data_IF_368225121640
#
_entry.id   IF_368225121640
#
_cell.length_a   1.000
_cell.length_b   1.000
_cell.length_c   1.000
_cell.angle_alpha   90.00
_cell.angle_beta   90.00
_cell.angle_gamma   90.00
#
_symmetry.space_group_name_H-M   'P 1'
#
loop_
_entity.id
_entity.type
_entity.pdbx_description
1 polymer ?
#
# COMPACT_ATOMS: atom_id res chain seq x y z
N UNK A 1 6.28 -7.95 -30.94
CA UNK A 1 7.61 -8.15 -30.10
C UNK A 1 7.39 -7.39 -28.83
N UNK A 2 7.41 -6.32 -28.50
CA UNK A 2 7.43 -5.41 -26.82
C UNK A 2 6.17 -5.50 -26.62
N UNK A 3 4.87 -5.86 -27.00
CA UNK A 3 3.53 -6.09 -26.36
C UNK A 3 3.91 -7.66 -25.56
N UNK A 4 4.42 -9.04 -26.59
CA UNK A 4 4.31 -9.92 -25.78
C UNK A 4 5.40 -9.70 -24.29
N UNK A 5 6.95 -8.97 -24.35
CA UNK A 5 7.60 -8.88 -23.65
C UNK A 5 6.62 -8.36 -22.09
N UNK A 6 5.79 -7.03 -22.75
CA UNK A 6 5.29 -6.66 -21.31
C UNK A 6 4.33 -7.59 -20.51
N UNK A 7 3.61 -8.58 -22.18
CA UNK A 7 2.52 -9.37 -21.40
C UNK A 7 3.49 -10.55 -20.19
N UNK A 8 4.58 -10.94 -20.74
CA UNK A 8 5.17 -12.16 -19.95
C UNK A 8 5.83 -11.41 -18.50
N UNK A 9 6.45 -10.40 -18.62
CA UNK A 9 6.22 -9.53 -17.49
C UNK A 9 5.55 -9.44 -16.22
N UNK A 10 3.74 -9.53 -17.06
CA UNK A 10 2.93 -9.72 -16.06
C UNK A 10 2.52 -10.94 -15.36
N UNK A 11 2.98 -11.97 -15.83
CA UNK A 11 3.15 -13.51 -15.44
C UNK A 11 3.64 -13.26 -13.78
N UNK A 12 4.67 -13.09 -13.56
CA UNK A 12 5.61 -13.16 -12.02
C UNK A 12 4.92 -12.56 -11.19
N UNK A 13 4.25 -11.16 -11.77
CA UNK A 13 3.22 -10.49 -10.96
C UNK A 13 1.96 -11.24 -10.40
N UNK A 14 0.96 -11.87 -11.58
CA UNK A 14 -0.08 -12.71 -10.73
C UNK A 14 0.55 -13.56 -9.76
N UNK A 15 2.03 -14.48 -9.79
CA UNK A 15 2.46 -15.85 -9.43
C UNK A 15 2.44 -14.92 -7.74
N UNK A 16 3.17 -14.52 -7.72
CA UNK A 16 3.38 -13.03 -6.62
C UNK A 16 2.07 -13.28 -5.69
N UNK A 17 0.89 -12.69 -6.56
CA UNK A 17 -0.72 -11.95 -5.94
C UNK A 17 -1.46 -13.21 -5.29
N UNK A 18 -1.14 -14.19 -6.52
CA UNK A 18 -2.32 -15.47 -5.90
C UNK A 18 -1.15 -16.04 -4.83
N UNK A 19 0.38 -16.29 -4.56
CA UNK A 19 0.98 -16.74 -3.44
C UNK A 19 0.93 -16.00 -1.98
N UNK A 20 0.36 -15.13 -2.46
CA UNK A 20 0.04 -13.96 -0.80
C UNK A 20 -1.41 -14.58 -0.47
N UNK A 21 -2.37 -14.37 -1.71
CA UNK A 21 -3.79 -14.77 -1.41
C UNK A 21 -4.02 -16.40 -0.46
N UNK A 22 -3.08 -17.39 -1.25
CA UNK A 22 -3.18 -18.74 -0.60
C UNK A 22 -2.35 -18.62 0.56
N UNK A 23 -1.10 -17.65 1.18
CA UNK A 23 -0.81 -18.13 2.15
C UNK A 23 -1.62 -16.91 3.30
N UNK A 24 -2.59 -16.44 2.88
CA UNK A 24 -3.86 -15.66 3.66
C UNK A 24 -4.73 -16.97 3.91
N UNK A 25 -4.94 -18.15 2.86
CA UNK A 25 -6.05 -18.94 2.65
C UNK A 25 -5.68 -20.71 4.18
N UNK A 26 -6.47 -20.30 4.90
CA UNK A 26 -6.57 -21.45 6.14
C UNK A 26 -5.74 -20.68 7.32
N UNK A 27 -5.31 -19.40 7.48
CA UNK A 27 -4.97 -18.75 7.98
C UNK A 27 -5.03 -18.31 9.59
N UNK A 28 -4.84 -18.11 10.67
CA UNK A 28 -6.02 -17.07 11.66
C UNK A 28 -5.32 -15.10 11.30
N UNK A 29 -5.88 -15.57 10.58
CA UNK A 29 -6.07 -13.41 9.91
C UNK A 29 -6.52 -12.32 11.68
N UNK A 30 -5.60 -11.73 12.09
CA UNK A 30 -5.94 -10.49 12.25
C UNK A 30 -5.77 -9.27 11.62
N UNK A 31 -7.12 -8.49 11.22
CA UNK A 31 -7.23 -6.97 11.19
C UNK A 31 -6.93 -5.75 11.39
N UNK A 32 -5.54 -6.34 12.08
CA UNK A 32 -4.75 -4.62 12.31
C UNK A 32 -4.53 -3.96 11.36
N UNK A 33 -3.92 -2.48 11.37
CA UNK A 33 -3.72 -1.67 10.83
C UNK A 33 -2.54 -1.95 9.69
N UNK A 34 -1.58 -2.76 9.54
CA UNK A 34 -0.69 -3.31 8.68
C UNK A 34 -1.27 -4.32 8.10
N UNK A 35 -2.07 -5.30 8.29
CA UNK A 35 -2.86 -6.45 7.50
C UNK A 35 -3.72 -5.67 6.63
N UNK A 36 -4.48 -4.56 7.02
CA UNK A 36 -5.55 -3.59 6.10
C UNK A 36 -4.75 -2.85 4.95
N UNK A 37 -3.42 -2.27 5.71
CA UNK A 37 -2.66 -1.79 4.31
C UNK A 37 -2.26 -2.68 3.23
N UNK A 38 -2.09 -3.95 3.82
CA UNK A 38 -1.06 -4.84 2.94
C UNK A 38 -2.89 -5.74 1.74
N UNK A 39 -3.86 -5.57 2.45
CA UNK A 39 -5.03 -6.33 1.59
C UNK A 39 -5.01 -4.87 0.89
N UNK A 40 -5.72 -3.55 1.21
CA UNK A 40 -5.43 -2.17 -0.02
C UNK A 40 -4.59 -2.38 -0.80
N UNK A 41 -3.18 -3.00 -0.51
CA UNK A 41 -2.17 -2.90 -1.93
C UNK A 41 -2.14 -4.10 -2.70
N UNK A 42 -2.82 -5.63 -2.46
CA UNK A 42 -3.14 -6.30 -3.15
C UNK A 42 -4.38 -6.04 -4.02
N UNK A 43 -5.64 -5.64 -3.54
CA UNK A 43 -6.34 -5.24 -3.70
C UNK A 43 -6.27 -3.79 -5.03
N UNK A 44 -5.98 -2.46 -4.72
CA UNK A 44 -5.48 -1.87 -5.30
C UNK A 44 -4.41 -2.01 -6.93
N UNK A 45 -3.26 -2.31 -6.38
CA UNK A 45 -2.05 -3.01 -7.05
C UNK A 45 -2.68 -3.86 -8.12
N UNK A 46 -3.82 -4.72 -7.69
CA UNK A 46 -4.27 -5.67 -8.69
C UNK A 46 -5.20 -4.86 -9.96
N UNK A 47 -5.99 -4.04 -9.58
CA UNK A 47 -6.87 -3.18 -10.49
C UNK A 47 -5.57 -2.31 -11.41
N UNK A 48 -5.13 -2.03 -10.70
CA UNK A 48 -3.38 -1.06 -11.44
C UNK A 48 -2.87 -2.16 -12.76
N UNK A 49 -2.17 -3.60 -12.28
CA UNK A 49 -1.87 -4.07 -12.66
C UNK A 49 -2.71 -4.96 -13.90
N UNK A 50 -3.95 -4.49 -13.83
CA UNK A 50 -5.34 -5.31 -15.08
C UNK A 50 -4.92 -3.54 -15.98
N UNK A 51 -5.36 -2.89 -15.34
CA UNK A 51 -5.55 -1.68 -16.38
C UNK A 51 -4.00 -1.55 -17.34
N UNK A 52 -2.82 -1.78 -16.63
CA UNK A 52 -1.34 -2.19 -17.14
C UNK A 52 -1.27 -3.06 -18.43
N UNK A 53 -2.17 -4.38 -18.23
CA UNK A 53 -1.89 -5.16 -19.59
C UNK A 53 -3.31 -4.57 -20.26
N UNK A 54 -4.05 -3.61 -19.99
CA UNK A 54 -4.94 -2.91 -21.06
C UNK A 54 -3.99 -2.27 -21.90
N UNK A 55 -3.13 -1.31 -21.32
CA UNK A 55 -2.25 -0.84 -22.01
C UNK A 55 -1.18 -1.17 -22.67
N UNK A 56 -0.61 -2.55 -22.60
CA UNK A 56 0.27 -3.37 -23.05
C UNK A 56 -0.07 -3.59 -24.50
N UNK A 57 -1.43 -3.74 -24.94
CA UNK A 57 -2.07 -3.89 -26.12
C UNK A 57 -0.98 -2.62 -27.42
N UNK A 58 -0.30 -3.00 -28.05
CA UNK A 58 -0.01 -1.62 -29.41
C UNK A 58 -1.58 -0.85 -29.75
N UNK A 59 -2.34 -1.58 -29.87
CA UNK A 59 -3.53 -1.24 -30.56
C UNK A 59 -4.08 -0.17 -29.64
N UNK A 60 -4.25 -0.97 -28.33
CA UNK A 60 -5.37 0.02 -27.72
C UNK A 60 -4.17 1.37 -26.98
N UNK A 61 -2.69 1.25 -26.83
CA UNK A 61 -1.96 2.35 -26.52
C UNK A 61 -2.13 3.33 -27.20
N UNK A 62 -2.39 3.12 -28.55
CA UNK A 62 -2.53 4.09 -29.47
C UNK A 62 -3.68 4.92 -29.28
N UNK A 63 -4.78 4.60 -28.96
CA UNK A 63 -5.83 5.45 -28.89
C UNK A 63 -6.13 5.89 -27.45
N UNK A 64 -5.22 5.32 -26.36
CA UNK A 64 -5.01 5.67 -24.94
C UNK A 64 -3.87 6.62 -24.61
N UNK A 65 -2.90 6.12 -25.23
CA UNK A 65 -1.58 7.06 -25.45
C UNK A 65 -2.02 8.60 -25.14
N UNK A 66 -1.00 9.04 -23.80
CA UNK A 66 -1.38 10.49 -23.75
C UNK A 66 -2.32 10.58 -22.74
N UNK A 67 -3.69 9.95 -22.44
CA UNK A 67 -4.89 9.94 -22.00
C UNK A 67 -4.63 9.56 -20.38
N UNK A 68 -5.25 10.22 -19.74
CA UNK A 68 -6.16 10.19 -18.36
C UNK A 68 -5.60 9.00 -18.07
N UNK A 69 -5.74 7.67 -18.93
CA UNK A 69 -5.87 6.40 -18.68
C UNK A 69 -5.07 5.71 -18.38
N UNK A 70 -3.35 6.23 -18.93
CA UNK A 70 -1.98 6.04 -18.54
C UNK A 70 -1.89 6.60 -17.06
N UNK A 71 -2.52 7.84 -16.92
CA UNK A 71 -2.14 8.38 -15.49
C UNK A 71 -2.80 7.62 -14.28
N UNK A 72 -4.04 7.24 -14.76
CA UNK A 72 -4.96 6.50 -14.05
C UNK A 72 -3.72 5.09 -13.21
N UNK A 73 -3.92 4.11 -14.39
CA UNK A 73 -2.81 2.75 -14.30
C UNK A 73 -1.81 3.64 -13.18
N UNK A 74 -0.77 4.11 -13.66
CA UNK A 74 0.17 4.45 -13.32
C UNK A 74 0.44 4.96 -11.69
N UNK A 75 -0.80 6.09 -11.53
CA UNK A 75 -1.28 6.38 -10.02
C UNK A 75 -1.38 4.88 -8.81
N UNK A 76 -2.66 4.09 -9.88
CA UNK A 76 -2.64 2.86 -8.94
C UNK A 76 -1.54 1.96 -8.72
N UNK A 77 -1.09 1.62 -9.45
CA UNK A 77 0.31 0.54 -9.71
C UNK A 77 1.75 1.25 -8.81
N UNK A 78 2.18 2.27 -9.03
CA UNK A 78 3.58 2.71 -8.26
C UNK A 78 2.88 3.91 -7.35
N UNK A 79 2.15 4.75 -7.21
CA UNK A 79 1.29 5.48 -6.26
C UNK A 79 0.90 5.12 -5.10
N UNK A 80 -0.08 4.12 -5.55
CA UNK A 80 -1.13 3.67 -4.55
C UNK A 80 0.04 2.30 -3.48
N UNK A 81 0.54 1.51 -4.93
CA UNK A 81 1.55 0.41 -4.61
C UNK A 81 2.22 0.71 -3.42
N UNK A 82 3.18 1.76 -3.74
CA UNK A 82 4.18 1.81 -2.64
C UNK A 82 3.89 2.70 -1.84
N UNK A 83 2.94 3.33 -1.94
CA UNK A 83 2.69 3.88 -0.59
C UNK A 83 1.75 3.54 0.53
N UNK A 84 0.75 2.24 -0.16
CA UNK A 84 0.30 1.49 0.86
C UNK A 84 1.33 0.46 1.66
N UNK A 85 1.98 -0.20 1.06
CA UNK A 85 3.15 -0.89 0.97
C UNK A 85 4.33 -0.15 2.18
N UNK A 86 4.52 0.96 2.20
CA UNK A 86 5.11 2.15 3.54
C UNK A 86 4.51 2.27 4.41
N UNK A 87 2.66 2.81 4.34
CA UNK A 87 1.96 2.70 5.13
C UNK A 87 2.08 1.21 6.23
N UNK A 88 1.70 0.31 5.61
CA UNK A 88 1.57 -1.39 6.08
C UNK A 88 3.17 -1.42 6.77
N UNK A 89 4.30 -0.94 6.13
CA UNK A 89 6.05 -1.20 7.09
C UNK A 89 5.91 -0.44 7.87
N UNK A 90 5.43 1.24 8.00
CA UNK A 90 5.50 1.82 9.35
C UNK A 90 4.56 1.31 10.04
N UNK A 91 3.53 1.02 10.39
CA UNK A 91 2.12 0.59 11.03
C UNK A 91 3.21 -0.58 11.98
N UNK A 92 4.05 -1.60 10.79
CA UNK A 92 3.98 -3.07 11.49
C UNK A 92 5.62 -2.97 12.08
N UNK A 93 6.36 -1.62 12.11
CA UNK A 93 7.66 -1.56 12.57
C UNK A 93 8.02 -0.34 13.32
N UNK A 94 6.75 0.68 13.69
CA UNK A 94 6.49 1.98 14.20
C UNK A 94 6.92 1.68 15.67
N UNK A 95 6.19 0.73 15.91
CA UNK A 95 6.16 0.39 17.80
C UNK A 95 8.01 -0.65 17.84
N UNK A 96 8.70 -0.98 17.07
CA UNK A 96 9.82 -1.60 16.60
C UNK A 96 11.08 -0.17 16.80
N UNK A 97 10.52 0.93 16.10
CA UNK A 97 11.51 2.02 16.00
C UNK A 97 11.93 2.91 17.04
N UNK A 98 10.47 2.76 17.78
CA UNK A 98 10.14 4.22 18.81
C UNK A 98 9.66 3.43 20.17
N UNK A 99 9.66 2.33 20.32
CA UNK A 99 9.54 1.04 21.29
C UNK A 99 7.92 1.27 21.89
N UNK A 100 7.05 2.12 21.31
CA UNK A 100 5.82 2.71 21.52
C UNK A 100 5.20 1.98 20.57
N UNK A 101 3.76 1.75 21.45
CA UNK A 101 2.32 1.38 19.67
C UNK A 101 1.81 2.67 19.84
N UNK A 102 1.03 2.63 18.87
CA UNK A 102 0.76 3.39 18.13
C UNK A 102 -1.58 3.01 18.61
N UNK A 103 -2.37 4.08 18.88
CA UNK A 103 -3.96 4.01 19.08
C UNK A 103 -4.30 3.14 17.54
N UNK A 104 -4.45 2.18 17.96
CA UNK A 104 -4.89 0.83 16.64
C UNK A 104 -6.14 1.52 16.22
N UNK A 105 -7.09 2.06 16.78
CA UNK A 105 -8.28 3.04 15.96
C UNK A 105 -8.16 3.83 14.97
N UNK A 106 -6.70 4.57 16.17
CA UNK A 106 -6.75 5.90 14.81
C UNK A 106 -5.77 5.61 12.87
N UNK A 107 -5.29 4.48 13.66
CA UNK A 107 -4.66 3.69 12.80
C UNK A 107 -5.48 3.14 11.34
N UNK A 108 -6.95 2.64 12.04
CA UNK A 108 -7.79 2.06 10.87
C UNK A 108 -8.78 3.39 10.44
N UNK A 109 -8.78 4.43 11.31
CA UNK A 109 -9.45 5.55 10.66
C UNK A 109 -8.38 5.98 9.46
N UNK A 110 -6.88 6.28 9.60
CA UNK A 110 -5.85 6.50 8.69
C UNK A 110 -6.40 5.87 7.53
N UNK A 111 -6.36 4.79 7.71
CA UNK A 111 -6.69 3.30 6.63
C UNK A 111 -7.98 3.77 5.38
N UNK A 112 -8.70 3.83 6.44
CA UNK A 112 -9.74 3.88 5.34
C UNK A 112 -10.31 5.31 4.97
N UNK A 113 -9.93 6.98 5.31
CA UNK A 113 -9.88 7.46 4.66
C UNK A 113 -9.07 7.83 3.95
N UNK A 114 -7.73 7.47 3.82
CA UNK A 114 -6.83 7.51 2.44
C UNK A 114 -7.48 6.57 1.55
N UNK A 115 -7.77 5.28 2.04
CA UNK A 115 -7.98 4.34 0.96
C UNK A 115 -9.56 4.59 0.13
N UNK A 116 -10.25 5.71 0.40
CA UNK A 116 -11.87 6.22 -0.15
C UNK A 116 -11.06 7.19 -0.71
N UNK A 117 -10.37 8.20 -0.50
CA UNK A 117 -9.98 9.37 -1.00
C UNK A 117 -9.16 9.29 -2.01
N UNK A 118 -8.23 8.19 -2.18
CA UNK A 118 -7.11 7.76 -3.25
C UNK A 118 -8.13 7.55 -4.40
N UNK A 119 -8.89 6.48 -4.35
CA UNK A 119 -10.09 5.91 -5.05
C UNK A 119 -10.70 6.84 -5.61
N UNK A 120 -11.44 7.84 -4.95
CA UNK A 120 -12.33 8.91 -5.18
C UNK A 120 -11.36 9.68 -6.12
N UNK A 121 -9.99 9.88 -5.99
CA UNK A 121 -9.41 11.27 -6.43
C UNK A 121 -8.91 9.73 -7.96
N UNK A 122 -7.82 8.62 -8.50
CA UNK A 122 -8.02 8.35 -9.17
C UNK A 122 -9.02 7.31 -10.12
N UNK A 123 -9.66 6.76 -9.41
CA UNK A 123 -10.75 5.97 -10.24
C UNK A 123 -11.35 6.92 -11.41
N UNK A 124 -11.46 7.96 -11.22
CA UNK A 124 -12.53 8.67 -12.56
C UNK A 124 -11.79 8.89 -13.55
N UNK A 125 -10.38 9.01 -13.55
CA UNK A 125 -9.24 9.11 -14.11
C UNK A 125 -9.50 8.32 -15.41
N UNK A 126 -9.54 7.00 -15.18
CA UNK A 126 -9.65 5.80 -16.14
C UNK A 126 -11.17 6.23 -16.98
N UNK A 127 -12.36 6.93 -16.90
CA UNK A 127 -13.29 7.24 -17.54
C UNK A 127 -12.67 8.73 -18.12
N UNK A 128 -12.34 9.57 -17.56
CA UNK A 128 -11.52 10.73 -18.59
C UNK A 128 -10.74 10.18 -19.89
N UNK A 129 -9.95 9.10 -19.37
CA UNK A 129 -9.11 8.51 -20.54
C UNK A 129 -9.69 7.81 -21.86
N UNK A 130 -10.78 7.20 -21.21
CA UNK A 130 -11.45 6.67 -22.05
C UNK A 130 -12.11 7.58 -23.33
N UNK A 131 -12.57 8.32 -22.67
CA UNK A 131 -13.20 9.39 -22.90
C UNK A 131 -12.00 10.63 -23.89
N UNK A 132 -11.09 10.33 -23.43
CA UNK A 132 -9.75 10.81 -24.36
C UNK A 132 -9.23 12.20 -24.06
N UNK A 133 -9.67 12.43 -23.08
CA UNK A 133 -9.21 13.67 -22.38
C UNK A 133 -7.20 13.65 -22.24
N UNK A 134 -6.82 14.11 -23.35
CA UNK A 134 -5.19 14.27 -22.61
C UNK A 134 -5.04 14.70 -21.46
N UNK A 135 -3.34 14.09 -21.23
CA UNK A 135 -2.47 14.61 -19.66
C UNK A 135 -2.19 15.69 -20.24
N UNK A 136 -1.76 16.32 -19.00
CA UNK A 136 -0.64 17.66 -18.82
C UNK A 136 -1.56 18.58 -19.64
N UNK A 137 -2.63 19.00 -19.64
CA UNK A 137 -3.41 20.40 -20.11
C UNK A 137 -3.80 20.83 -18.16
N UNK A 138 -3.77 22.40 -18.72
CA UNK A 138 -4.20 23.42 -17.58
C UNK A 138 -5.72 23.17 -18.09
N UNK A 139 -6.25 22.96 -19.03
CA UNK A 139 -7.86 23.59 -19.02
C UNK A 139 -8.13 22.35 -20.09
N UNK A 140 -9.72 22.05 -19.50
CA UNK A 140 -10.27 20.91 -20.38
C UNK A 140 -11.55 21.36 -21.18
N UNK A 141 -12.19 21.02 -21.78
CA UNK A 141 -13.62 21.29 -22.59
C UNK A 141 -15.09 20.79 -21.22
N UNK A 142 -16.10 21.54 -21.07
CA UNK A 142 -17.05 20.92 -20.03
C UNK A 142 -17.25 18.97 -20.06
N UNK A 143 -17.25 18.96 -21.12
CA UNK A 143 -17.52 18.02 -20.72
C UNK A 143 -16.63 17.01 -20.04
N UNK A 144 -16.03 17.34 -19.15
CA UNK A 144 -14.74 16.53 -18.81
C UNK A 144 -15.10 16.87 -17.49
N UNK A 145 -15.79 18.33 -17.02
CA UNK A 145 -15.99 19.21 -15.94
C UNK A 145 -16.25 17.74 -14.88
N UNK A 146 -17.27 17.21 -14.94
CA UNK A 146 -17.80 16.40 -13.86
C UNK A 146 -16.73 15.40 -12.93
N UNK A 147 -16.52 14.81 -14.03
CA UNK A 147 -15.13 13.64 -13.19
C UNK A 147 -14.68 14.44 -12.74
N UNK A 148 -13.65 15.81 -13.53
CA UNK A 148 -12.34 16.20 -12.32
C UNK A 148 -12.98 16.93 -11.58
N UNK A 149 -14.25 17.32 -11.33
CA UNK A 149 -14.74 18.08 -9.57
C UNK A 149 -14.31 17.02 -9.15
N UNK A 150 -14.94 15.23 -8.98
CA UNK A 150 -15.24 14.68 -8.28
C UNK A 150 -13.49 14.12 -7.92
N UNK A 151 -12.65 14.15 -9.50
CA UNK A 151 -11.56 13.78 -8.44
C UNK A 151 -10.89 14.95 -7.34
N UNK A 152 -10.80 15.93 -8.02
CA UNK A 152 -10.66 16.96 -7.13
C UNK A 152 -10.74 17.28 -5.75
N UNK A 153 -12.23 16.39 -5.48
CA UNK A 153 -12.84 16.42 -4.02
C UNK A 153 -12.02 14.91 -3.27
N UNK A 154 -11.96 14.20 -4.29
CA UNK A 154 -11.24 12.66 -3.44
C UNK A 154 -9.58 13.69 -3.12
N UNK A 155 -9.33 13.96 -3.55
CA UNK A 155 -7.23 14.99 -2.97
C UNK A 155 -7.58 15.30 -1.75
N UNK A 156 -8.67 16.15 -1.68
CA UNK A 156 -9.04 16.72 -0.22
C UNK A 156 -9.41 15.67 0.90
N UNK A 157 -10.19 14.59 0.43
CA UNK A 157 -9.63 13.61 1.42
C UNK A 157 -8.50 12.71 1.72
N UNK A 158 -7.74 12.72 0.74
CA UNK A 158 -6.21 12.30 0.74
C UNK A 158 -5.52 13.29 1.73
N UNK A 159 -5.85 14.53 1.45
CA UNK A 159 -4.92 15.29 2.22
C UNK A 159 -5.71 15.08 3.72
N UNK A 160 -6.69 14.98 4.38
CA UNK A 160 -6.96 14.70 5.33
C UNK A 160 -6.52 13.37 5.92
N UNK A 161 -6.46 12.42 5.24
CA UNK A 161 -5.64 11.26 5.63
C UNK A 161 -4.16 11.29 6.01
N UNK A 162 -3.54 11.92 4.79
CA UNK A 162 -2.19 12.12 5.25
C UNK A 162 -2.16 13.33 6.61
N UNK A 163 -3.11 14.29 7.05
CA UNK A 163 -3.25 15.20 8.46
C UNK A 163 -3.57 14.12 9.58
N UNK A 164 -4.58 13.10 8.94
CA UNK A 164 -3.98 11.84 10.25
C UNK A 164 -3.35 10.93 10.51
N UNK A 165 -2.31 10.41 9.29
CA UNK A 165 -1.01 9.90 9.20
C UNK A 165 -0.25 10.56 10.60
N UNK A 166 0.40 11.80 10.19
CA UNK A 166 1.19 12.92 11.32
C UNK A 166 0.64 12.82 12.94
N UNK A 167 -0.87 13.00 12.74
CA UNK A 167 -1.47 12.61 14.38
C UNK A 167 -0.59 11.43 14.50
N UNK A 168 -0.98 10.61 14.02
CA UNK A 168 -0.85 9.14 14.77
C UNK A 168 0.55 9.25 14.86
N UNK A 169 1.62 9.64 13.86
CA UNK A 169 2.99 9.67 14.46
C UNK A 169 3.80 10.51 15.73
N UNK A 170 2.64 11.87 15.56
CA UNK A 170 3.21 12.81 16.54
C UNK A 170 2.48 12.19 18.17
N UNK A 171 1.44 11.33 18.14
CA UNK A 171 0.73 10.62 19.28
C UNK A 171 1.55 9.44 19.83
N UNK A 172 2.72 8.73 18.59
CA UNK A 172 3.08 7.93 18.97
C UNK A 172 4.43 7.74 19.74
N UNK A 173 5.16 8.80 18.99
CA UNK A 173 6.21 9.77 19.56
C UNK A 173 6.25 10.28 21.23
N UNK A 174 5.38 10.80 21.02
CA UNK A 174 4.84 12.28 22.11
C UNK A 174 4.43 11.08 23.61
N UNK A 175 3.38 10.21 23.18
CA UNK A 175 3.09 10.10 24.39
C UNK A 175 3.91 9.09 25.10
N UNK A 176 3.99 9.67 26.95
CA UNK A 176 4.59 9.51 27.71
C UNK A 176 3.46 8.38 28.13
N UNK A 177 2.18 8.47 28.12
CA UNK A 177 0.94 7.13 28.65
C UNK A 177 0.69 6.67 27.36
N UNK A 178 1.14 6.29 26.30
CA UNK A 178 1.20 4.59 25.37
C UNK A 178 2.17 3.89 25.26
N UNK A 179 1.25 2.56 26.32
CA UNK A 179 1.58 1.66 26.30
C UNK A 179 3.50 1.34 25.60
N UNK A 180 4.19 0.48 26.38
CA UNK A 180 5.56 0.09 25.74
C UNK A 180 5.43 -0.88 24.96
N UNK A 181 5.88 -1.00 23.79
CA UNK A 181 6.01 -1.86 22.79
C UNK A 181 5.92 -3.41 23.25
N UNK A 182 5.62 -4.48 23.21
CA UNK A 182 5.83 -5.82 23.34
C UNK A 182 7.40 -6.15 22.80
N UNK A 183 8.34 -7.36 22.74
CA UNK A 183 9.15 -7.49 21.94
C UNK A 183 8.39 -8.47 20.93
N UNK A 184 7.42 -8.96 21.02
CA UNK A 184 6.74 -9.28 19.83
C UNK A 184 5.12 -9.13 20.12
N UNK A 185 4.70 -8.13 19.37
CA UNK A 185 3.45 -7.33 19.40
C UNK A 185 2.53 -8.09 18.21
N UNK A 186 3.22 -8.64 17.55
CA UNK A 186 2.55 -9.31 16.19
C UNK A 186 2.30 -10.96 16.80
N UNK A 187 2.51 -11.53 17.53
CA UNK A 187 3.04 -12.71 18.19
C UNK A 187 1.69 -13.12 18.26
N UNK A 188 1.28 -14.18 17.66
CA UNK A 188 0.12 -15.45 17.21
C UNK A 188 0.45 -16.08 17.68
N UNK A 189 1.58 -17.03 18.08
CA UNK A 189 2.22 -17.71 18.80
C UNK A 189 3.51 -17.45 19.77
N UNK A 190 4.08 -18.10 20.77
CA UNK A 190 5.04 -17.82 21.71
C UNK A 190 6.51 -17.38 20.85
N UNK A 191 6.63 -18.02 19.37
CA UNK A 191 8.07 -17.81 18.94
C UNK A 191 7.56 -16.98 17.83
N UNK A 192 8.06 -15.67 17.21
CA UNK A 192 7.94 -15.34 16.39
C UNK A 192 8.84 -15.65 15.00
N UNK A 193 8.27 -15.58 13.63
CA UNK A 193 8.81 -16.32 12.70
C UNK A 193 9.99 -15.57 12.05
N UNK A 194 10.44 -14.51 12.33
CA UNK A 194 11.32 -13.44 11.66
C UNK A 194 11.63 -12.85 13.01
N UNK A 195 13.61 -13.35 12.94
CA UNK A 195 14.65 -12.69 14.23
C UNK A 195 13.81 -11.23 14.73
N UNK A 196 13.54 -10.65 14.01
CA UNK A 196 13.48 -8.84 14.39
C UNK A 196 12.92 -8.86 15.55
N UNK A 197 11.70 -9.53 15.64
CA UNK A 197 10.58 -9.72 16.89
C UNK A 197 11.57 -10.79 18.55
N UNK A 198 12.35 -11.34 17.69
CA UNK A 198 13.28 -11.90 18.98
C UNK A 198 14.02 -10.47 19.69
N UNK A 199 14.06 -9.57 19.85
CA UNK A 199 14.94 -8.59 20.00
C UNK A 199 13.88 -7.68 20.97
N UNK A 200 14.51 -6.52 21.84
CA UNK A 200 13.89 -5.77 22.80
C UNK A 200 13.14 -4.48 21.36
N UNK A 201 12.25 -4.07 21.91
CA UNK A 201 11.20 -2.93 20.98
C UNK A 201 12.04 -1.32 22.12
N UNK A 202 13.03 -0.69 21.89
CA UNK A 202 14.04 -0.52 20.59
C UNK A 202 14.91 -1.40 20.96
N UNK A 203 15.40 -1.95 19.50
CA UNK A 203 16.73 -3.09 20.01
C UNK A 203 18.13 -2.28 20.34
N UNK A 204 18.75 -2.84 21.37
CA UNK A 204 20.11 -2.32 21.82
C UNK A 204 20.69 -1.68 20.55
N UNK A 205 22.05 -1.24 21.04
CA UNK A 205 22.92 -0.39 20.51
C UNK A 205 23.89 -1.59 19.31
N UNK A 206 23.84 -2.56 20.15
CA UNK A 206 24.74 -3.86 19.55
C UNK A 206 23.13 -4.97 19.96
N UNK A 207 22.30 -5.15 18.49
CA UNK A 207 21.42 -5.67 18.41
C UNK A 207 21.23 -7.15 19.08
N UNK A 208 22.31 -7.67 19.09
CA UNK A 208 22.43 -9.43 19.67
C UNK A 208 23.82 -9.71 20.35
N UNK A 209 24.09 -9.19 21.60
CA UNK A 209 24.97 -9.88 22.44
C UNK A 209 25.77 -11.27 22.35
N UNK A 210 24.42 -11.98 21.50
CA UNK A 210 25.72 -13.30 21.16
C UNK A 210 24.09 -13.83 20.15
N UNK A 211 25.06 -14.25 18.72
CA UNK A 211 24.62 -13.85 17.66
C UNK A 211 23.52 -15.27 17.40
N UNK A 212 22.65 -15.18 16.75
CA UNK A 212 21.65 -16.63 16.81
C UNK A 212 22.12 -17.99 16.67
N UNK A 213 22.01 -19.05 16.76
CA UNK A 213 21.75 -20.07 15.70
C UNK A 213 20.85 -20.85 14.83
N UNK A 214 21.43 -20.97 13.84
CA UNK A 214 20.22 -21.83 13.14
C UNK A 214 20.81 -23.52 12.72
N UNK A 215 19.87 -23.98 13.35
CA UNK A 215 19.98 -25.53 13.46
C UNK A 215 19.97 -25.64 12.00
N UNK A 216 21.14 -26.20 10.88
CA UNK A 216 21.17 -26.91 9.97
C UNK A 216 20.48 -28.27 10.10
N UNK A 217 20.11 -28.91 8.85
CA UNK A 217 19.73 -29.86 9.10
C UNK A 217 19.94 -31.35 8.06
N UNK A 218 20.48 -32.27 8.31
CA UNK A 218 21.76 -33.10 8.26
C UNK A 218 22.94 -32.83 7.81
N UNK A 219 22.99 -33.33 9.02
CA UNK A 219 24.50 -33.92 8.80
C UNK A 219 24.64 -35.53 8.29
#
# INVERSE_FOLDING_TARGET
>A
YFTAATMIIAVPTGIKIFSWIATMWGGSIQYKTPMLFAVGFIFLFTIGGLTGIVLANSGLDIALHDTYYVVAHFHYVLSMGAVFALFAGFYYWVGKIFGRTYPETLGQIHFWITFFGVNLTFFPMHFLGLSGMPRRISDYPDAYAGWNALSSFGSYISVVGIRRFFVVVAITSSSGKNQKCAESPWAVEQNPTTLEWLVQSPPAFHTFGELPAVKETKS
#
